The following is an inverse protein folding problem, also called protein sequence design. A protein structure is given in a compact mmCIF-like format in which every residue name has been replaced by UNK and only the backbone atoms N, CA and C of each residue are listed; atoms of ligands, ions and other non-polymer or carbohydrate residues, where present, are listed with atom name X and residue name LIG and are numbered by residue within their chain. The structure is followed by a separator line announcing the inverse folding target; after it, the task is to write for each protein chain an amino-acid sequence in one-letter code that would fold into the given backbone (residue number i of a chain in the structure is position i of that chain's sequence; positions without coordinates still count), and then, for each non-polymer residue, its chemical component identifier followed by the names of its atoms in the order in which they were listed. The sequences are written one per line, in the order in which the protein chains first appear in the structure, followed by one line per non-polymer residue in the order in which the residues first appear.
data_IF_669005563225
#
_entry.id   IF_669005563225
#
_cell.length_a   1.000
_cell.length_b   1.000
_cell.length_c   1.000
_cell.angle_alpha   90.00
_cell.angle_beta   90.00
_cell.angle_gamma   90.00
#
_symmetry.space_group_name_H-M   'P 1'
#
loop_
_entity.id
_entity.type
_entity.pdbx_description
1 polymer ?
#
# COMPACT_ATOMS: atom_id res chain seq x y z
N UNK A 1 2.22 26.21 -10.15
CA UNK A 1 2.87 25.17 -10.33
C UNK A 1 3.66 25.53 -8.58
N UNK A 2 3.19 26.22 -7.94
CA UNK A 2 3.43 25.97 -6.35
C UNK A 2 2.54 24.60 -6.00
N UNK A 3 2.05 23.95 -5.86
CA UNK A 3 1.37 22.99 -5.20
C UNK A 3 2.09 21.30 -5.32
N UNK A 4 3.06 21.57 -5.93
CA UNK A 4 3.76 20.13 -6.20
C UNK A 4 4.57 19.87 -5.32
N UNK A 5 5.38 20.86 -4.11
CA UNK A 5 6.29 21.01 -3.49
C UNK A 5 5.86 20.84 -2.09
N UNK A 6 4.54 20.54 -1.71
CA UNK A 6 3.91 20.02 -0.32
C UNK A 6 4.25 20.89 0.90
N UNK A 7 4.24 22.66 0.21
CA UNK A 7 4.11 23.90 0.56
C UNK A 7 3.24 24.60 0.86
N UNK A 8 2.40 24.28 0.36
CA UNK A 8 0.86 24.97 0.64
C UNK A 8 0.65 24.23 1.92
N UNK A 9 0.58 24.61 2.76
CA UNK A 9 -0.27 23.86 4.42
C UNK A 9 -1.94 23.90 4.01
N UNK A 10 -1.75 22.29 4.81
CA UNK A 10 -3.37 21.83 5.11
C UNK A 10 -4.67 23.15 4.89
N UNK A 11 -4.10 24.42 5.66
CA UNK A 11 -4.58 25.53 5.93
C UNK A 11 -5.75 25.76 4.42
N UNK A 12 -4.70 25.99 3.22
CA UNK A 12 -4.57 26.70 2.31
C UNK A 12 -5.42 25.74 1.29
N UNK A 13 -5.36 24.79 1.65
CA UNK A 13 -6.43 23.91 0.90
C UNK A 13 -7.79 22.96 0.62
N UNK A 14 -8.16 23.13 2.36
CA UNK A 14 -9.69 23.07 2.23
C UNK A 14 -10.51 23.72 2.22
N UNK A 15 -10.08 25.25 2.21
CA UNK A 15 -11.27 26.42 1.65
C UNK A 15 -11.20 26.09 0.01
N UNK A 16 -10.23 25.96 -0.78
CA UNK A 16 -10.01 25.64 -1.65
C UNK A 16 -11.04 25.11 -2.52
N UNK A 17 -11.25 24.31 -1.72
CA UNK A 17 -11.96 22.53 -2.14
C UNK A 17 -13.42 22.66 -1.56
N UNK A 18 -13.76 23.48 -1.26
CA UNK A 18 -15.52 24.01 -0.34
C UNK A 18 -16.32 24.32 -1.50
N UNK A 19 -15.42 24.97 -2.81
CA UNK A 19 -16.64 25.74 -3.38
C UNK A 19 -16.44 24.34 -5.17
N UNK A 20 -15.84 23.00 -4.64
CA UNK A 20 -15.66 22.51 -5.35
C UNK A 20 -17.21 21.47 -5.58
N UNK A 21 -18.11 22.14 -6.07
CA UNK A 21 -19.72 21.37 -6.06
C UNK A 21 -19.82 20.22 -6.64
N UNK A 22 -19.11 20.00 -7.52
CA UNK A 22 -19.20 18.31 -8.76
C UNK A 22 -18.09 17.45 -8.43
N UNK A 23 -16.88 18.16 -7.10
CA UNK A 23 -15.43 17.15 -7.16
C UNK A 23 -14.26 17.09 -8.39
N UNK A 24 -14.45 17.85 -9.04
CA UNK A 24 -13.79 18.09 -9.99
C UNK A 24 -12.24 18.20 -10.00
N UNK A 25 -12.25 19.69 -9.20
CA UNK A 25 -10.87 19.67 -8.67
C UNK A 25 -10.40 19.01 -7.89
N UNK A 26 -10.56 18.39 -6.76
CA UNK A 26 -10.49 17.47 -5.76
C UNK A 26 -10.00 16.21 -6.61
N UNK A 27 -10.92 15.49 -7.40
CA UNK A 27 -10.39 14.31 -8.19
C UNK A 27 -9.09 14.93 -8.99
N UNK A 28 -9.19 16.08 -9.94
CA UNK A 28 -7.97 16.70 -10.05
C UNK A 28 -6.31 16.40 -9.32
N UNK A 29 -6.88 16.95 -8.19
CA UNK A 29 -5.84 17.06 -7.29
C UNK A 29 -5.02 15.62 -6.56
N UNK A 30 -6.49 14.46 -6.17
CA UNK A 30 -5.87 13.38 -6.43
C UNK A 30 -4.96 12.68 -7.54
N UNK A 31 -5.51 12.47 -8.50
CA UNK A 31 -4.57 12.04 -9.73
C UNK A 31 -3.60 12.81 -10.16
N UNK A 32 -3.43 14.51 -10.11
CA UNK A 32 -1.71 14.88 -11.18
C UNK A 32 -0.67 14.74 -9.52
N UNK A 33 -1.78 14.90 -8.75
CA UNK A 33 -0.42 15.52 -7.01
C UNK A 33 -0.50 14.52 -5.90
N UNK A 34 -1.80 14.02 -5.36
CA UNK A 34 -1.86 13.43 -4.77
C UNK A 34 -1.05 12.16 -4.53
N UNK A 35 -1.05 11.33 -5.65
CA UNK A 35 -1.09 10.17 -5.69
C UNK A 35 0.85 10.30 -6.28
N UNK A 36 0.99 10.85 -6.90
CA UNK A 36 2.41 11.34 -7.72
C UNK A 36 3.56 11.11 -6.24
N UNK A 37 2.54 12.02 -5.83
CA UNK A 37 3.58 12.55 -4.22
C UNK A 37 3.77 11.87 -3.29
N UNK A 38 2.98 11.14 -3.09
CA UNK A 38 2.60 10.01 -2.01
C UNK A 38 3.79 8.41 -2.89
N UNK A 39 3.68 8.51 -4.17
CA UNK A 39 4.18 7.56 -5.09
C UNK A 39 5.44 7.99 -4.43
N UNK A 40 6.30 9.19 -4.88
CA UNK A 40 7.68 9.35 -4.44
C UNK A 40 8.67 9.87 -3.27
N UNK A 41 7.20 10.48 -2.26
CA UNK A 41 7.71 11.10 -1.27
C UNK A 41 7.53 10.85 -0.12
N UNK A 42 7.62 9.29 0.72
CA UNK A 42 6.70 8.84 1.31
C UNK A 42 6.81 9.85 2.79
N UNK A 43 8.07 10.92 3.20
CA UNK A 43 7.79 11.74 3.79
C UNK A 43 6.47 12.68 4.12
N UNK A 44 5.95 12.62 3.26
CA UNK A 44 4.71 13.66 3.04
C UNK A 44 3.23 12.84 3.46
N UNK A 45 3.38 11.48 3.54
CA UNK A 45 2.00 10.46 3.54
C UNK A 45 1.51 11.08 4.93
N UNK A 46 2.14 11.30 6.02
CA UNK A 46 1.59 11.95 7.36
C UNK A 46 0.49 13.52 7.12
N UNK A 47 1.06 14.17 6.23
CA UNK A 47 0.90 15.57 5.78
C UNK A 47 -0.27 15.25 4.95
N UNK A 48 0.05 13.82 4.04
CA UNK A 48 -1.40 13.60 2.86
C UNK A 48 -2.40 13.40 3.69
N UNK A 49 -2.27 12.50 5.14
CA UNK A 49 -3.33 12.04 5.63
C UNK A 49 -4.25 12.84 6.27
N UNK A 50 -3.32 14.06 6.67
CA UNK A 50 -3.82 14.90 7.47
C UNK A 50 -5.29 15.88 6.70
N UNK A 51 -4.48 16.04 5.46
CA UNK A 51 -4.98 16.57 4.43
C UNK A 51 -6.68 15.91 3.89
N UNK A 52 -6.40 14.60 4.03
CA UNK A 52 -7.49 13.72 3.59
C UNK A 52 -8.95 13.86 4.92
N UNK A 53 -8.10 13.72 6.46
CA UNK A 53 -8.91 13.75 7.18
C UNK A 53 -9.55 15.44 7.44
N UNK A 54 -8.94 16.36 6.63
CA UNK A 54 -9.60 17.93 7.28
C UNK A 54 -10.61 17.97 5.75
N UNK A 55 -10.55 17.18 4.65
CA UNK A 55 -11.23 17.42 3.33
C UNK A 55 -12.66 16.12 3.63
N UNK A 56 -12.52 15.12 4.44
CA UNK A 56 -13.65 14.40 4.94
C UNK A 56 -15.05 14.96 5.06
N UNK A 57 -15.02 16.19 5.79
CA UNK A 57 -16.49 16.96 6.15
C UNK A 57 -17.09 17.27 5.02
N UNK A 58 -16.79 17.50 4.09
CA UNK A 58 -16.85 17.85 2.50
C UNK A 58 -18.02 16.93 1.52
N UNK A 59 -18.77 16.98 1.33
CA UNK A 59 -19.60 16.04 0.51
C UNK A 59 -19.28 15.61 -0.48
N UNK A 60 -18.14 15.81 -1.31
CA UNK A 60 -17.46 15.81 -2.92
C UNK A 60 -16.55 15.30 -2.43
N UNK A 61 -15.91 15.14 -1.19
CA UNK A 61 -15.46 13.91 -0.74
C UNK A 61 -15.85 11.97 -0.72
N UNK A 62 -16.77 12.46 -0.05
CA UNK A 62 -17.43 11.25 0.48
C UNK A 62 -17.46 10.09 -0.74
N UNK A 63 -18.06 10.48 -1.84
CA UNK A 63 -18.16 9.49 -3.12
C UNK A 63 -17.10 9.84 -4.25
N UNK A 64 -16.98 11.14 -4.65
CA UNK A 64 -15.76 11.28 -5.84
C UNK A 64 -14.48 11.11 -5.36
N UNK A 65 -14.29 11.50 -4.72
CA UNK A 65 -12.82 11.73 -4.14
C UNK A 65 -12.28 9.77 -3.51
N UNK A 66 -12.94 9.68 -2.53
CA UNK A 66 -12.58 8.02 -2.45
C UNK A 66 -12.82 7.45 -3.55
N UNK A 67 -13.90 7.36 -4.29
CA UNK A 67 -13.86 6.81 -5.31
C UNK A 67 -12.72 7.09 -6.49
N UNK A 68 -11.89 8.46 -6.78
CA UNK A 68 -10.36 8.59 -7.31
C UNK A 68 -9.27 7.98 -6.58
N UNK A 69 -9.16 7.75 -5.63
CA UNK A 69 -8.56 7.19 -4.76
C UNK A 69 -8.33 6.08 -4.74
N UNK A 70 -9.24 5.09 -4.68
CA UNK A 70 -9.39 3.88 -5.06
C UNK A 70 -8.78 3.39 -6.57
N UNK A 71 -9.01 4.25 -7.35
CA UNK A 71 -9.26 3.75 -8.72
C UNK A 71 -7.88 4.01 -9.13
N UNK A 72 -7.02 5.48 -8.60
CA UNK A 72 -5.58 5.94 -9.00
C UNK A 72 -4.82 4.85 -8.35
N UNK A 73 -4.94 4.99 -7.12
CA UNK A 73 -4.37 3.84 -6.22
C UNK A 73 -4.06 2.23 -6.95
N UNK A 74 -5.32 1.64 -7.03
CA UNK A 74 -5.34 0.53 -7.85
C UNK A 74 -4.59 0.40 -9.11
N UNK A 75 -4.91 1.37 -10.17
CA UNK A 75 -4.32 1.14 -11.47
C UNK A 75 -2.61 1.55 -11.57
N UNK A 76 -2.37 2.48 -9.95
CA UNK A 76 -0.99 2.66 -10.22
C UNK A 76 -0.24 1.25 -9.76
N UNK A 77 -0.84 0.69 -8.48
CA UNK A 77 -0.66 -0.35 -8.16
C UNK A 77 -0.37 -1.77 -9.31
N UNK A 78 -1.59 -2.02 -10.32
CA UNK A 78 -1.29 -2.59 -11.05
C UNK A 78 -0.51 -2.30 -12.56
N UNK A 79 -0.15 -1.22 -12.59
CA UNK A 79 0.65 -0.85 -13.77
C UNK A 79 1.97 -1.18 -12.95
N UNK A 80 2.63 -1.15 -11.79
CA UNK A 80 3.98 -1.62 -11.76
C UNK A 80 4.23 -3.13 -11.50
N UNK A 81 2.88 -3.99 -12.16
CA UNK A 81 3.26 -5.52 -12.26
C UNK A 81 4.13 -5.96 -11.00
N UNK A 82 4.48 -6.97 -11.26
CA UNK A 82 5.77 -7.82 -10.52
C UNK A 82 7.26 -6.54 -10.50
N UNK A 83 7.73 -5.97 -10.21
CA UNK A 83 8.67 -4.94 -10.75
C UNK A 83 9.87 -6.12 -10.59
N UNK A 84 10.37 -6.72 -12.27
CA UNK A 84 11.37 -7.09 -12.12
C UNK A 84 12.75 -7.02 -11.09
N UNK A 85 13.46 -7.92 -10.22
CA UNK A 85 14.46 -7.64 -9.64
C UNK A 85 15.37 -6.49 -10.27
N UNK A 86 15.46 -6.06 -11.50
CA UNK A 86 16.21 -4.94 -11.81
C UNK A 86 15.83 -3.66 -11.84
N UNK A 87 14.52 -3.74 -11.13
CA UNK A 87 13.48 -2.38 -11.31
C UNK A 87 12.99 -2.05 -10.07
N UNK A 88 14.22 -1.33 -9.37
CA UNK A 88 14.45 -0.90 -8.03
C UNK A 88 13.59 -0.05 -7.61
N UNK A 89 13.53 1.24 -8.57
CA UNK A 89 12.41 2.30 -8.74
C UNK A 89 10.72 1.79 -8.29
N UNK A 90 10.83 1.14 -9.51
CA UNK A 90 9.37 0.58 -9.22
C UNK A 90 8.97 -0.37 -8.13
N UNK A 91 10.12 -1.15 -7.06
CA UNK A 91 9.74 -1.77 -6.23
C UNK A 91 9.63 -0.21 -5.12
N UNK A 92 10.57 0.21 -4.84
CA UNK A 92 10.12 1.59 -4.33
C UNK A 92 9.14 2.40 -4.75
N UNK A 93 8.21 2.53 -5.52
CA UNK A 93 7.07 3.25 -5.98
C UNK A 93 5.49 2.54 -5.25
N UNK A 94 6.20 1.06 -5.78
CA UNK A 94 4.82 -0.09 -4.98
C UNK A 94 5.15 0.09 -3.62
N UNK A 95 6.40 -0.23 -2.87
CA UNK A 95 5.96 -0.15 -1.63
C UNK A 95 5.58 1.46 -1.07
N UNK A 96 5.52 2.46 -1.18
CA UNK A 96 5.17 3.75 -0.71
C UNK A 96 3.81 3.81 -0.91
N UNK A 97 3.17 3.50 -2.56
CA UNK A 97 1.80 3.23 -2.47
C UNK A 97 1.04 2.44 -1.46
N UNK A 98 1.38 1.24 -1.36
CA UNK A 98 0.56 0.49 -0.53
C UNK A 98 0.84 1.27 1.15
N UNK A 99 2.05 1.88 1.47
CA UNK A 99 2.09 2.38 2.88
C UNK A 99 1.33 3.39 2.78
N UNK A 100 1.04 4.24 1.70
CA UNK A 100 -0.08 5.07 1.89
C UNK A 100 -1.84 4.73 2.16
N UNK A 101 -1.42 3.82 1.32
CA UNK A 101 -3.17 2.87 1.21
C UNK A 101 -3.62 2.48 2.36
N UNK A 102 -2.72 1.64 3.02
CA UNK A 102 -2.68 1.25 4.51
C UNK A 102 -2.78 2.72 5.61
N UNK A 103 -2.17 3.72 5.41
CA UNK A 103 -2.36 4.75 6.13
C UNK A 103 -4.38 5.23 6.09
N UNK A 104 -4.60 5.50 5.28
CA UNK A 104 -5.49 5.76 4.77
C UNK A 104 -6.74 5.18 5.04
N UNK A 105 -6.58 3.34 4.94
CA UNK A 105 -7.33 2.51 5.33
C UNK A 105 -7.18 2.03 7.21
N UNK A 106 -6.00 2.54 7.70
CA UNK A 106 -6.40 2.79 9.26
C UNK A 106 -7.05 3.61 9.48
N UNK A 107 -7.09 4.86 8.92
CA UNK A 107 -7.41 5.88 9.29
C UNK A 107 -9.01 6.33 8.43
N UNK A 108 -9.87 5.44 8.28
CA UNK A 108 -10.77 5.07 7.82
C UNK A 108 -12.03 5.79 7.15
N UNK A 109 -10.82 6.06 6.26
CA UNK A 109 -11.34 7.52 5.12
C UNK A 109 -11.78 6.98 4.08
N UNK A 110 -11.30 5.22 3.65
CA UNK A 110 -11.28 4.29 2.36
C UNK A 110 -11.17 2.92 2.75
N UNK A 111 -12.19 2.60 2.74
CA UNK A 111 -12.17 1.27 2.81
C UNK A 111 -11.13 0.51 1.78
N UNK A 112 -9.99 -0.13 1.72
CA UNK A 112 -9.23 -1.13 1.11
C UNK A 112 -9.02 -2.40 1.37
N UNK A 113 -9.63 -3.24 1.66
CA UNK A 113 -9.57 -4.36 2.34
C UNK A 113 -9.36 -5.57 1.08
N UNK A 114 -9.84 -5.24 -0.31
CA UNK A 114 -9.55 -6.00 -1.30
C UNK A 114 -8.39 -5.83 -1.59
N UNK A 115 -8.30 -4.23 -2.24
CA UNK A 115 -6.73 -4.09 -2.40
C UNK A 115 -5.52 -4.29 -1.70
N UNK A 116 -5.81 -4.56 0.10
CA UNK A 116 -4.36 -5.10 1.14
C UNK A 116 -4.77 -6.82 0.69
N UNK A 117 -5.60 -7.00 0.88
CA UNK A 117 -5.92 -8.97 0.33
C UNK A 117 -5.55 -8.98 -1.00
N UNK A 118 -5.07 -8.52 -1.76
CA UNK A 118 -4.55 -8.73 -3.17
C UNK A 118 -3.14 -8.15 -3.23
N UNK A 119 -2.84 -7.78 -2.28
CA UNK A 119 -0.90 -7.05 -1.84
C UNK A 119 -0.70 -8.55 -1.55
N UNK A 120 -1.27 -8.94 -0.56
CA UNK A 120 -0.91 -9.70 1.06
C UNK A 120 -0.99 -11.33 -0.37
N UNK A 121 -1.82 -11.41 -0.75
CA UNK A 121 -1.75 -12.73 -1.52
C UNK A 121 -0.82 -12.35 -2.90
N UNK A 122 -0.07 -11.45 -3.22
CA UNK A 122 0.76 -11.02 -4.56
C UNK A 122 2.12 -11.30 -3.70
N UNK A 123 2.09 -11.10 -2.53
CA UNK A 123 3.65 -11.00 -1.57
C UNK A 123 3.65 -12.02 -0.80
N UNK A 124 2.85 -12.57 -0.17
CA UNK A 124 2.66 -14.05 0.78
C UNK A 124 2.17 -15.26 0.03
N UNK A 125 2.04 -15.41 -1.05
CA UNK A 125 1.91 -16.61 -1.85
C UNK A 125 2.80 -17.51 -2.29
N UNK A 126 3.45 -18.74 -2.18
CA UNK A 126 4.22 -19.54 -2.40
C UNK A 126 4.24 -18.88 -3.76
N UNK A 127 3.56 -19.22 -5.13
CA UNK A 127 3.84 -19.22 -6.66
C UNK A 127 3.80 -18.08 -7.01
N UNK A 128 3.73 -16.72 -6.45
CA UNK A 128 3.47 -15.23 -6.48
C UNK A 128 4.58 -15.10 -7.18
N UNK A 129 5.99 -15.33 -6.01
CA UNK A 129 7.04 -14.95 -6.35
C UNK A 129 8.48 -16.08 -6.98
N UNK A 130 7.85 -17.26 -6.53
CA UNK A 130 8.36 -18.45 -6.99
C UNK A 130 8.54 -18.72 -8.57
N UNK A 131 7.41 -18.73 -8.79
CA UNK A 131 7.26 -18.89 -10.24
C UNK A 131 7.47 -17.71 -11.49
N UNK A 132 7.40 -16.49 -10.94
CA UNK A 132 6.84 -15.33 -12.29
C UNK A 132 7.88 -14.29 -12.77
N UNK A 133 8.91 -14.83 -12.74
CA UNK A 133 10.22 -13.80 -13.28
C UNK A 133 10.90 -14.44 -14.34
N UNK A 134 10.37 -15.96 -14.94
CA UNK A 134 11.20 -16.29 -16.21
C UNK A 134 9.97 -16.49 -17.35
N UNK A 135 10.03 -15.17 -18.38
CA UNK A 135 9.76 -15.46 -19.57
C UNK A 135 10.65 -16.81 -19.85
N UNK A 136 9.87 -17.64 -20.17
CA UNK A 136 10.57 -18.87 -20.34
C UNK A 136 11.03 -20.16 -19.47
N UNK A 137 10.01 -20.58 -18.68
CA UNK A 137 10.20 -21.51 -17.60
C UNK A 137 11.11 -21.47 -16.66
N UNK A 138 11.92 -20.70 -16.68
CA UNK A 138 12.96 -20.60 -15.49
C UNK A 138 12.66 -20.10 -13.67
N UNK A 139 12.46 -21.08 -13.34
CA UNK A 139 12.62 -20.67 -11.65
C UNK A 139 13.75 -19.55 -11.02
N UNK A 140 13.25 -18.48 -11.15
CA UNK A 140 14.25 -17.52 -10.68
C UNK A 140 14.02 -17.48 -9.09
N UNK A 141 15.05 -18.15 -8.13
CA UNK A 141 15.76 -18.04 -7.00
C UNK A 141 15.91 -17.02 -6.23
N UNK A 142 15.76 -15.92 -6.87
CA UNK A 142 16.27 -14.57 -6.78
C UNK A 142 15.27 -13.34 -5.70
N UNK A 143 15.53 -13.72 -4.38
CA UNK A 143 14.83 -13.41 -3.31
C UNK A 143 15.26 -11.43 -3.60
N UNK A 144 15.76 -10.78 -4.15
CA UNK A 144 15.75 -9.44 -4.13
C UNK A 144 14.37 -8.43 -4.74
N UNK A 145 13.89 -9.82 -5.22
CA UNK A 145 12.23 -9.07 -5.30
C UNK A 145 11.52 -8.90 -4.45
N UNK A 146 11.42 -9.89 -3.82
CA UNK A 146 11.26 -9.75 -2.02
C UNK A 146 11.37 -8.38 -1.10
N UNK A 147 12.16 -7.79 -1.34
CA UNK A 147 12.95 -6.58 -0.89
C UNK A 147 11.70 -5.21 -1.16
N UNK A 148 10.76 -5.32 -2.35
CA UNK A 148 9.32 -4.73 -2.58
C UNK A 148 8.22 -5.06 -1.70
N UNK A 149 7.77 -6.27 -2.33
CA UNK A 149 6.48 -7.07 -2.65
C UNK A 149 6.66 -7.33 -0.77
N UNK A 150 7.38 -7.84 -0.27
CA UNK A 150 7.63 -8.20 1.39
C UNK A 150 7.28 -6.86 2.47
N UNK A 151 8.25 -5.45 1.82
CA UNK A 151 8.46 -4.31 2.75
C UNK A 151 6.16 -3.75 2.42
N UNK A 152 5.71 -4.25 1.25
CA UNK A 152 4.33 -3.67 0.83
C UNK A 152 3.60 -4.42 1.69
N UNK A 153 3.85 -5.97 1.76
CA UNK A 153 2.40 -6.87 2.81
C UNK A 153 2.79 -5.94 4.23
N UNK A 154 4.34 -6.00 4.87
CA UNK A 154 4.07 -5.55 6.26
C UNK A 154 3.93 -4.20 6.10
N UNK A 155 3.59 -3.56 5.23
CA UNK A 155 2.31 -2.06 5.67
C UNK A 155 1.12 -2.24 6.13
N UNK A 156 0.48 -3.53 5.38
CA UNK A 156 -0.81 -3.64 5.65
C UNK A 156 -0.87 -4.72 7.19
N UNK A 157 0.30 -5.66 7.01
CA UNK A 157 -0.15 -6.30 8.35
C UNK A 157 -0.05 -5.55 9.49
N UNK A 158 1.11 -4.29 9.40
CA UNK A 158 1.31 -3.84 10.81
C UNK A 158 0.29 -2.77 10.98
N UNK A 159 0.36 -2.04 10.16
CA UNK A 159 -0.80 -0.72 9.98
C UNK A 159 -2.16 -1.34 10.46
N UNK A 160 -2.63 -2.25 9.70
CA UNK A 160 -3.80 -2.86 9.56
C UNK A 160 -4.39 -4.06 9.87
N UNK A 161 -2.93 -5.01 10.36
CA UNK A 161 -3.95 -6.25 10.43
C UNK A 161 -5.11 -6.58 11.22
N UNK A 162 -5.04 -6.12 12.44
CA UNK A 162 -6.06 -6.11 13.42
C UNK A 162 -7.82 -5.62 12.59
N UNK A 163 -7.30 -5.20 12.05
CA UNK A 163 -8.77 -4.22 10.75
C UNK A 163 -9.10 -5.09 9.93
N UNK A 164 -8.37 -5.69 9.10
CA UNK A 164 -8.69 -6.74 8.31
C UNK A 164 -8.49 -8.09 8.22
N UNK A 165 -7.96 -8.77 9.24
CA UNK A 165 -8.37 -10.19 9.84
C UNK A 165 -9.25 -11.07 9.98
N UNK A 166 -10.60 -9.54 10.58
CA UNK A 166 -12.15 -10.55 10.43
C UNK A 166 -12.76 -10.20 9.19
N UNK A 167 -12.03 -10.10 8.07
CA UNK A 167 -13.02 -10.09 6.80
C UNK A 167 -12.57 -11.42 6.45
N UNK A 168 -13.66 -12.14 5.87
CA UNK A 168 -13.70 -13.38 5.64
C UNK A 168 -12.82 -14.34 4.50
N UNK A 169 -12.68 -13.35 3.84
CA UNK A 169 -11.47 -13.66 2.53
C UNK A 169 -10.02 -13.67 2.84
N UNK A 170 -9.49 -12.73 3.90
CA UNK A 170 -8.54 -12.40 4.35
C UNK A 170 -8.31 -13.47 5.48
N UNK A 171 -9.16 -13.76 6.32
CA UNK A 171 -9.01 -14.91 7.37
C UNK A 171 -8.91 -16.24 6.78
N UNK A 172 -9.51 -16.60 5.98
CA UNK A 172 -9.49 -17.97 4.99
C UNK A 172 -7.88 -17.95 4.72
N UNK A 173 -7.39 -16.71 4.07
CA UNK A 173 -5.85 -16.71 3.34
C UNK A 173 -4.71 -16.50 4.68
N UNK A 174 -4.82 -16.33 5.52
CA UNK A 174 -4.04 -15.89 6.95
C UNK A 174 -3.30 -16.99 7.59
N UNK A 175 -3.78 -18.24 7.68
CA UNK A 175 -2.57 -19.36 8.11
C UNK A 175 -1.27 -19.94 6.62
N UNK A 176 -2.25 -19.91 6.01
CA UNK A 176 -1.27 -19.96 4.61
C UNK A 176 0.08 -18.53 4.53
N UNK A 177 -0.44 -17.68 4.62
CA UNK A 177 0.48 -16.44 4.26
C UNK A 177 1.61 -16.31 5.29
N UNK A 178 0.81 -16.27 6.73
CA UNK A 178 1.81 -16.92 7.89
C UNK A 178 3.17 -17.64 7.60
N UNK A 179 2.46 -19.12 7.08
CA UNK A 179 3.54 -20.20 6.89
C UNK A 179 4.83 -19.61 5.83
N UNK A 180 3.61 -18.61 4.76
CA UNK A 180 5.17 -18.71 3.58
C UNK A 180 5.60 -17.19 4.22
N UNK A 181 5.41 -16.31 5.22
CA UNK A 181 6.11 -15.48 6.15
C UNK A 181 7.28 -16.32 7.14
N UNK A 182 6.89 -17.14 7.87
CA UNK A 182 7.92 -17.76 8.27
C UNK A 182 9.15 -18.55 7.46
N UNK A 183 8.29 -19.28 6.36
CA UNK A 183 9.51 -19.44 5.30
C UNK A 183 10.23 -18.37 4.61
N UNK A 184 9.70 -16.93 4.46
CA UNK A 184 10.71 -16.08 4.12
C UNK A 184 11.61 -15.66 5.27
N UNK A 185 11.68 -15.35 6.30
CA UNK A 185 12.06 -15.05 7.46
C UNK A 185 13.56 -16.00 7.74
N UNK A 186 13.73 -17.64 7.47
CA UNK A 186 14.53 -18.63 7.65
C UNK A 186 15.38 -18.49 6.51
N UNK A 187 14.79 -17.32 5.32
CA UNK A 187 15.72 -17.30 3.95
C UNK A 187 17.07 -16.48 4.41
N UNK A 188 18.36 -17.33 4.30
CA UNK A 188 19.67 -16.18 4.98
C UNK A 188 20.35 -15.85 3.75
N UNK A 189 19.87 -16.17 2.32
CA UNK A 189 20.16 -14.86 1.40
C UNK A 189 19.34 -13.21 1.41
N UNK A 190 18.55 -13.43 2.26
CA UNK A 190 17.41 -12.15 2.05
C UNK A 190 18.39 -11.03 3.07
N UNK A 191 18.69 -10.13 3.13
CA UNK A 191 18.83 -8.77 3.50
C UNK A 191 18.21 -8.61 4.73
N UNK A 192 18.77 -8.23 5.81
CA UNK A 192 18.90 -8.55 7.18
C UNK A 192 18.15 -7.31 7.60
N UNK A 193 17.86 -6.11 6.94
CA UNK A 193 16.52 -4.91 7.05
C UNK A 193 15.24 -5.64 6.94
N UNK A 194 15.42 -6.49 5.80
CA UNK A 194 13.77 -7.21 4.85
C UNK A 194 13.20 -8.39 6.30
N UNK A 195 14.25 -9.20 6.63
CA UNK A 195 14.26 -9.83 7.32
C UNK A 195 13.59 -9.58 8.48
N UNK A 196 13.57 -8.73 9.00
CA UNK A 196 13.78 -8.02 10.58
C UNK A 196 11.96 -7.62 10.31
N UNK A 197 11.89 -6.52 9.10
CA UNK A 197 10.65 -5.97 8.67
C UNK A 197 9.67 -7.33 8.75
N UNK A 198 9.69 -8.62 7.76
CA UNK A 198 9.29 -9.56 7.98
C UNK A 198 8.82 -10.49 9.00
N UNK A 199 10.02 -10.82 9.80
CA UNK A 199 9.86 -10.67 11.70
C UNK A 199 9.12 -10.31 12.15
N UNK A 200 8.53 -8.96 12.19
CA UNK A 200 7.71 -7.59 12.91
C UNK A 200 6.38 -8.16 12.22
N UNK A 201 6.38 -8.33 11.14
CA UNK A 201 5.00 -8.55 10.79
C UNK A 201 4.55 -10.11 10.93
N UNK A 202 4.78 -10.97 11.10
CA UNK A 202 4.88 -12.37 11.80
C UNK A 202 4.50 -12.34 13.30
N UNK A 203 5.49 -11.75 13.90
CA UNK A 203 4.87 -11.46 15.32
C UNK A 203 3.66 -10.32 15.54
N UNK A 204 3.50 -10.10 14.54
CA UNK A 204 1.70 -9.09 14.98
C UNK A 204 0.77 -10.10 14.02
N UNK A 205 1.11 -11.12 13.12
CA UNK A 205 0.08 -12.12 12.88
C UNK A 205 -0.22 -13.10 13.75
N UNK A 206 0.62 -13.26 14.81
CA UNK A 206 0.73 -13.99 15.83
C UNK A 206 -0.22 -13.59 17.05
N UNK A 207 0.17 -12.68 17.27
CA UNK A 207 -0.19 -11.69 18.02
C UNK A 207 -2.14 -11.24 17.59
N UNK A 208 -2.40 -11.34 16.60
CA UNK A 208 -3.44 -11.31 16.07
C UNK A 208 -3.95 -12.68 15.93
N UNK A 209 -3.55 -13.32 15.95
CA UNK A 209 -4.42 -15.08 15.78
C UNK A 209 -4.55 -15.50 17.59
N UNK A 210 -4.30 -15.04 18.37
CA UNK A 210 -4.13 -15.52 19.72
C UNK A 210 -5.33 -14.50 20.48
N UNK A 211 -5.72 -13.59 19.96
CA UNK A 211 -6.71 -12.28 20.46
C UNK A 211 -8.20 -13.07 20.27
#
# INVERSE_FOLDING_TARGET
MQYLTGAVGTENLVPFFQNDNDGAKLSRYVTWIMVPLAERHPQTHEKQLQLLKALQPLDTFKERCVNELRYQLNEMALSYGDPSPSAAYLRTWWTNINRFAALIHKAELVNFSEFAQRTLDYALKERSWRESWGVEGRISSDLRALDGHASAAMHWLLECGHSLYPVTTIEQSWSQWKENLEWIVSQASLSDAIRKVCQRGLDKMNEISRA
#
